data_IF_561132792128
#
_entry.id   IF_561132792128
#
_cell.length_a   1.000
_cell.length_b   1.000
_cell.length_c   1.000
_cell.angle_alpha   90.00
_cell.angle_beta   90.00
_cell.angle_gamma   90.00
#
_symmetry.space_group_name_H-M   'P 1'
#
loop_
_entity.id
_entity.type
_entity.pdbx_description
1 polymer ?
#
# COMPACT_ATOMS: atom_id res chain seq x y z
N UNK A 1 -26.53 9.90 11.41
CA UNK A 1 -24.94 10.50 11.46
C UNK A 1 -23.95 8.83 11.22
N UNK A 2 -24.73 7.58 11.23
CA UNK A 2 -23.73 6.40 10.85
C UNK A 2 -24.18 5.62 8.88
N UNK A 3 -23.99 6.50 8.74
CA UNK A 3 -23.46 6.73 6.65
C UNK A 3 -22.37 6.64 6.79
N UNK A 4 -21.28 6.95 6.56
CA UNK A 4 -20.23 7.78 6.27
C UNK A 4 -19.08 6.07 6.41
N UNK A 5 -19.29 5.21 7.51
CA UNK A 5 -17.86 4.33 8.24
C UNK A 5 -19.00 3.02 8.16
N UNK A 6 -19.54 2.30 7.36
CA UNK A 6 -19.99 1.13 7.50
C UNK A 6 -19.20 0.22 6.62
N UNK A 7 -17.93 -0.14 7.61
CA UNK A 7 -16.73 -1.44 6.63
C UNK A 7 -17.49 -2.59 7.74
N UNK A 8 -17.96 -3.61 6.84
CA UNK A 8 -17.74 -5.25 6.58
C UNK A 8 -17.09 -5.99 6.47
N UNK A 9 -16.48 -6.72 7.82
CA UNK A 9 -15.25 -7.40 7.69
C UNK A 9 -15.64 -8.97 7.23
N UNK A 10 -14.93 -9.82 6.84
CA UNK A 10 -15.27 -10.87 6.87
C UNK A 10 -14.10 -11.35 6.46
N UNK A 11 -13.55 -12.66 7.08
CA UNK A 11 -12.63 -13.53 6.82
C UNK A 11 -12.91 -14.53 6.50
N UNK A 12 -11.92 -15.17 5.76
CA UNK A 12 -11.87 -16.46 4.77
C UNK A 12 -10.50 -16.83 4.93
N UNK A 13 -10.43 -18.48 4.80
CA UNK A 13 -9.46 -19.23 5.22
C UNK A 13 -8.93 -19.41 4.24
N UNK A 14 -7.58 -19.32 3.88
CA UNK A 14 -6.48 -19.45 2.87
C UNK A 14 -6.65 -20.87 1.81
N UNK A 15 -7.13 -22.02 2.32
CA UNK A 15 -7.66 -22.85 1.46
C UNK A 15 -8.67 -22.69 0.93
N UNK A 16 -9.39 -21.81 1.17
CA UNK A 16 -10.89 -21.22 0.37
C UNK A 16 -10.13 -20.83 -1.09
N UNK A 17 -9.05 -19.97 -0.78
CA UNK A 17 -8.74 -19.47 -2.32
C UNK A 17 -7.48 -20.12 -2.64
N UNK A 18 -7.37 -21.18 -2.14
CA UNK A 18 -6.68 -22.26 -3.45
C UNK A 18 -7.24 -23.04 -4.02
N UNK A 19 -8.67 -23.20 -3.88
CA UNK A 19 -9.46 -24.15 -4.22
C UNK A 19 -9.41 -23.30 -5.91
N UNK A 20 -9.86 -21.93 -5.80
CA UNK A 20 -10.25 -21.28 -7.15
C UNK A 20 -8.81 -21.10 -7.97
N UNK A 21 -7.74 -21.21 -7.35
CA UNK A 21 -6.19 -20.70 -7.56
C UNK A 21 -6.48 -21.97 -9.05
N UNK A 22 -6.93 -23.20 -8.06
CA UNK A 22 -6.81 -24.50 -8.95
C UNK A 22 -6.96 -24.56 -9.89
N UNK A 23 -8.72 -23.75 -9.80
CA UNK A 23 -9.18 -23.48 -10.91
C UNK A 23 -9.13 -22.91 -12.51
N UNK A 24 -8.25 -22.04 -11.54
CA UNK A 24 -7.67 -21.51 -12.78
C UNK A 24 -7.07 -21.83 -14.33
N UNK A 25 -7.14 -21.87 -15.50
CA UNK A 25 -6.79 -22.87 -16.75
C UNK A 25 -5.38 -22.36 -16.62
N UNK A 26 -4.37 -23.03 -17.53
CA UNK A 26 -2.95 -22.50 -18.23
C UNK A 26 -3.44 -21.66 -19.33
N UNK A 27 -4.73 -21.68 -19.41
CA UNK A 27 -5.01 -20.55 -20.84
C UNK A 27 -5.33 -19.71 -20.48
N UNK A 28 -5.67 -19.62 -19.43
CA UNK A 28 -6.25 -18.67 -18.60
C UNK A 28 -5.22 -17.29 -18.51
N UNK A 29 -4.33 -18.45 -17.37
CA UNK A 29 -3.08 -17.22 -17.18
C UNK A 29 -2.53 -16.87 -18.10
N UNK A 30 -2.17 -17.48 -19.00
CA UNK A 30 -1.06 -17.28 -20.64
C UNK A 30 -2.33 -16.25 -20.84
N UNK A 31 -3.38 -16.00 -20.88
CA UNK A 31 -3.99 -14.70 -21.54
C UNK A 31 -3.64 -13.49 -20.82
N UNK A 32 -3.97 -13.44 -19.93
CA UNK A 32 -2.81 -12.42 -18.90
C UNK A 32 -1.48 -12.29 -18.80
N UNK A 33 -0.66 -12.88 -18.83
CA UNK A 33 0.69 -13.08 -19.32
C UNK A 33 1.08 -12.33 -20.53
N UNK A 34 0.21 -12.62 -21.22
CA UNK A 34 0.30 -12.01 -22.53
C UNK A 34 -0.26 -9.91 -22.29
N UNK A 35 -1.02 -9.86 -21.64
CA UNK A 35 -1.41 -8.38 -21.34
C UNK A 35 -0.24 -7.94 -20.09
N UNK A 36 1.11 -8.34 -19.28
CA UNK A 36 1.79 -8.48 -18.76
C UNK A 36 2.91 -7.71 -19.49
N UNK A 37 2.75 -8.98 -20.68
CA UNK A 37 4.19 -8.75 -21.60
C UNK A 37 3.68 -6.68 -22.28
N UNK A 38 2.75 -6.76 -22.78
CA UNK A 38 2.02 -5.31 -23.00
C UNK A 38 2.82 -4.22 -22.25
N UNK A 39 1.88 -4.99 -21.09
CA UNK A 39 1.96 -3.33 -19.64
C UNK A 39 3.42 -2.87 -19.36
N UNK A 40 3.84 -4.13 -19.06
CA UNK A 40 5.48 -4.05 -18.46
C UNK A 40 6.69 -4.61 -19.19
N UNK A 41 7.46 -4.40 -18.49
CA UNK A 41 8.94 -5.09 -19.20
C UNK A 41 8.87 -5.92 -18.64
N UNK A 42 8.96 -7.22 -18.75
CA UNK A 42 9.60 -8.93 -18.57
C UNK A 42 11.30 -8.65 -18.25
N UNK A 43 11.55 -8.84 -17.25
CA UNK A 43 13.40 -9.15 -16.63
C UNK A 43 13.63 -10.62 -18.03
N UNK A 44 14.50 -10.48 -18.38
CA UNK A 44 15.30 -11.79 -19.43
C UNK A 44 14.81 -12.96 -18.74
N UNK A 45 15.04 -13.44 -17.56
CA UNK A 45 14.71 -14.40 -17.14
C UNK A 45 13.32 -14.72 -17.03
N UNK A 46 12.20 -13.62 -17.04
CA UNK A 46 10.48 -13.97 -16.97
C UNK A 46 10.64 -13.65 -18.70
N UNK A 47 11.06 -14.09 -19.56
CA UNK A 47 10.64 -13.33 -21.10
C UNK A 47 10.70 -15.29 -21.70
N UNK A 48 11.82 -15.57 -20.89
CA UNK A 48 11.43 -16.94 -21.74
C UNK A 48 11.04 -18.21 -20.81
N UNK A 49 10.86 -19.11 -21.49
CA UNK A 49 10.14 -20.70 -20.56
C UNK A 49 11.06 -20.79 -19.88
N UNK A 50 10.63 -21.03 -18.16
CA UNK A 50 11.76 -21.65 -17.50
C UNK A 50 10.84 -21.37 -16.05
N UNK A 51 11.87 -21.24 -14.62
CA UNK A 51 11.51 -21.47 -13.53
C UNK A 51 10.80 -19.72 -13.42
N UNK A 52 11.63 -18.83 -13.61
CA UNK A 52 10.56 -17.17 -13.32
C UNK A 52 9.53 -16.76 -14.32
N UNK A 53 9.34 -17.34 -15.44
CA UNK A 53 8.22 -17.72 -16.25
C UNK A 53 6.97 -18.16 -15.38
N UNK A 54 7.11 -19.75 -14.82
CA UNK A 54 6.25 -20.38 -14.09
C UNK A 54 6.00 -19.71 -12.83
N UNK A 55 6.85 -18.68 -12.09
CA UNK A 55 6.73 -18.01 -11.34
C UNK A 55 5.64 -17.01 -11.25
N UNK A 56 5.81 -15.81 -12.88
CA UNK A 56 5.46 -15.15 -13.00
C UNK A 56 3.64 -15.97 -13.10
N UNK A 57 3.54 -16.63 -13.98
CA UNK A 57 2.21 -17.64 -14.48
C UNK A 57 1.34 -17.84 -12.79
N UNK A 58 2.14 -18.27 -12.06
CA UNK A 58 1.52 -18.62 -10.67
C UNK A 58 0.84 -16.97 -10.30
N UNK A 59 1.60 -16.23 -10.26
CA UNK A 59 1.02 -15.02 -9.68
C UNK A 59 0.37 -15.02 -10.63
N UNK A 60 -0.02 -14.60 -11.73
CA UNK A 60 -1.31 -14.67 -13.32
C UNK A 60 -2.64 -15.52 -12.50
N UNK A 61 -2.52 -16.78 -12.29
CA UNK A 61 -3.55 -17.55 -11.14
C UNK A 61 -4.11 -17.10 -10.23
N UNK A 62 -3.02 -16.85 -9.16
CA UNK A 62 -3.55 -16.21 -7.92
C UNK A 62 -3.92 -14.67 -7.89
N UNK A 63 -3.87 -13.84 -9.01
CA UNK A 63 -4.60 -12.33 -9.56
C UNK A 63 -5.80 -13.33 -10.33
N UNK A 64 -6.08 -14.04 -10.90
CA UNK A 64 -7.85 -14.44 -11.78
C UNK A 64 -8.06 -14.93 -10.68
N UNK A 65 -7.75 -15.73 -9.69
CA UNK A 65 -9.10 -16.08 -8.93
C UNK A 65 -9.24 -15.43 -7.60
N UNK A 66 -8.36 -14.06 -6.90
CA UNK A 66 -8.46 -13.30 -6.30
C UNK A 66 -9.82 -12.50 -6.61
N UNK A 67 -9.15 -12.29 -8.01
CA UNK A 67 -9.93 -11.11 -8.46
C UNK A 67 -11.60 -11.41 -9.09
N UNK A 68 -11.91 -12.75 -8.89
CA UNK A 68 -13.12 -13.35 -8.90
C UNK A 68 -13.37 -13.59 -7.54
N UNK A 69 -12.84 -14.17 -7.04
CA UNK A 69 -13.44 -14.44 -5.42
C UNK A 69 -13.57 -12.72 -4.89
N UNK A 70 -12.98 -11.16 -5.20
CA UNK A 70 -13.14 -10.26 -4.49
C UNK A 70 -14.37 -9.36 -5.29
N UNK A 71 -15.07 -9.96 -6.60
CA UNK A 71 -16.11 -9.52 -7.62
C UNK A 71 -17.02 -10.34 -7.06
N UNK A 72 -17.41 -11.70 -7.23
CA UNK A 72 -18.08 -12.55 -6.75
C UNK A 72 -18.93 -12.06 -5.11
N UNK A 73 -17.52 -12.22 -4.34
CA UNK A 73 -18.33 -11.27 -2.67
C UNK A 73 -18.61 -10.17 -2.96
N UNK A 74 -18.12 -8.99 -3.57
CA UNK A 74 -18.40 -7.72 -3.53
C UNK A 74 -17.86 -6.93 -3.10
N UNK A 75 -16.37 -7.17 -2.49
CA UNK A 75 -15.41 -6.83 -1.80
C UNK A 75 -14.38 -6.10 -2.13
N UNK A 76 -14.53 -4.31 -1.79
CA UNK A 76 -13.83 -3.15 -2.16
C UNK A 76 -12.16 -3.65 -2.06
N UNK A 77 -11.88 -4.48 -0.96
CA UNK A 77 -10.56 -4.24 -0.39
C UNK A 77 -10.44 -5.87 0.60
N UNK A 78 -9.33 -5.81 0.51
CA UNK A 78 -8.64 -7.38 0.99
C UNK A 78 -7.08 -7.11 1.63
N UNK A 79 -7.00 -8.25 2.69
CA UNK A 79 -6.02 -8.45 3.24
C UNK A 79 -4.97 -9.73 2.63
N UNK A 80 -3.62 -9.83 2.79
CA UNK A 80 -3.02 -11.19 3.00
C UNK A 80 -2.03 -11.06 4.46
N UNK A 81 -1.92 -12.56 5.05
CA UNK A 81 -0.78 -12.92 5.75
C UNK A 81 0.24 -13.56 5.35
N UNK A 82 1.77 -13.77 5.23
CA UNK A 82 2.51 -14.46 5.15
C UNK A 82 2.52 -15.11 6.23
N UNK A 83 2.25 -15.66 7.06
CA UNK A 83 1.62 -16.46 8.23
C UNK A 83 0.70 -17.22 8.12
N UNK A 84 -0.52 -17.52 7.08
CA UNK A 84 -1.16 -18.53 6.44
C UNK A 84 -1.22 -18.65 5.02
N UNK A 85 -0.26 -18.87 4.33
CA UNK A 85 -0.11 -19.52 2.78
C UNK A 85 -0.31 -20.75 2.57
N UNK A 86 -0.74 -21.33 3.69
CA UNK A 86 -1.12 -23.14 3.38
C UNK A 86 -1.57 -23.25 2.00
N UNK A 87 -1.10 -24.07 1.06
CA UNK A 87 -1.65 -24.43 -0.06
C UNK A 87 -1.21 -23.69 -1.65
N UNK A 88 -1.11 -22.57 -1.41
CA UNK A 88 -0.04 -21.16 -2.14
C UNK A 88 0.93 -22.00 -2.21
N UNK A 89 1.39 -21.52 -3.47
CA UNK A 89 2.85 -21.67 -3.87
C UNK A 89 4.03 -20.63 -3.39
N UNK A 90 3.07 -19.59 -3.18
CA UNK A 90 3.71 -18.05 -3.05
C UNK A 90 3.40 -16.98 -2.42
N UNK A 91 3.77 -15.94 -2.15
CA UNK A 91 3.29 -14.96 -1.26
C UNK A 91 2.55 -14.17 -2.36
N UNK A 92 1.00 -13.89 -2.40
CA UNK A 92 0.61 -12.90 -3.30
C UNK A 92 1.38 -11.72 -3.23
N UNK A 93 2.32 -10.90 -4.61
CA UNK A 93 3.08 -9.94 -4.78
C UNK A 93 1.88 -9.19 -6.11
N UNK A 94 2.76 -9.53 -7.33
CA UNK A 94 2.47 -9.23 -8.56
C UNK A 94 1.37 -9.10 -9.06
N UNK A 95 0.30 -10.17 -8.28
CA UNK A 95 -1.12 -9.93 -8.20
C UNK A 95 -1.83 -9.08 -7.28
N UNK A 96 -1.45 -8.53 -5.88
CA UNK A 96 -2.15 -8.00 -5.12
C UNK A 96 -1.17 -6.39 -5.66
N UNK A 97 -0.37 -6.27 -6.18
CA UNK A 97 -0.03 -4.51 -7.27
C UNK A 97 -1.29 -4.15 -8.17
N UNK A 98 -1.39 -5.16 -9.33
CA UNK A 98 -2.77 -5.35 -9.96
C UNK A 98 -3.96 -5.32 -9.47
N UNK A 99 -4.17 -5.83 -8.59
CA UNK A 99 -5.53 -5.44 -7.90
C UNK A 99 -5.93 -4.07 -7.50
N UNK A 100 -4.70 -3.85 -6.90
CA UNK A 100 -4.11 -1.99 -6.12
C UNK A 100 -4.25 -1.28 -7.63
N UNK A 101 -3.94 -1.53 -8.52
CA UNK A 101 -3.88 -0.95 -9.71
C UNK A 101 -5.27 -0.73 -10.74
N UNK A 102 -6.25 -2.20 -10.25
CA UNK A 102 -7.88 -1.86 -10.47
C UNK A 102 -8.47 -1.38 -9.43
N UNK A 103 -8.09 -0.48 -8.52
CA UNK A 103 -8.43 -0.27 -7.68
C UNK A 103 -8.81 -0.19 -6.54
N UNK A 104 -8.71 -1.77 -6.10
CA UNK A 104 -8.83 -2.36 -4.65
C UNK A 104 -7.78 -1.78 -3.56
N UNK A 105 -8.83 -2.04 -2.38
CA UNK A 105 -7.83 -2.15 -1.11
C UNK A 105 -6.90 -2.75 -0.88
N UNK A 106 -5.99 -2.38 -0.60
CA UNK A 106 -4.86 -3.44 0.00
C UNK A 106 -4.55 -3.19 1.51
N UNK A 107 -3.90 -3.84 2.43
CA UNK A 107 -3.17 -3.85 3.21
C UNK A 107 -2.58 -5.33 3.95
N UNK A 108 -1.27 -5.06 4.06
CA UNK A 108 -0.32 -6.77 4.06
C UNK A 108 -0.53 -6.57 5.48
N UNK A 109 -0.46 -8.31 6.18
CA UNK A 109 0.01 -8.85 7.55
C UNK A 109 -1.29 -9.04 8.09
N UNK A 110 -3.17 -8.72 7.10
CA UNK A 110 -3.88 -8.83 8.32
C UNK A 110 -4.21 -7.34 8.62
N UNK A 111 -4.11 -6.35 8.13
CA UNK A 111 -4.11 -5.07 8.21
C UNK A 111 -5.07 -4.57 7.52
N UNK A 112 -6.51 -4.52 7.88
CA UNK A 112 -8.06 -4.54 7.73
C UNK A 112 -7.89 -2.46 7.52
N UNK A 113 -7.79 -1.89 8.55
CA UNK A 113 -7.57 -0.26 9.09
C UNK A 113 -6.65 0.31 6.92
N UNK A 114 -5.84 -0.04 7.24
CA UNK A 114 -4.84 0.35 6.21
C UNK A 114 -5.52 -0.32 4.71
N UNK A 115 -6.27 -1.36 5.02
CA UNK A 115 -6.45 -2.16 3.62
C UNK A 115 -7.80 -1.20 3.04
N UNK A 116 -9.03 -0.54 3.85
CA UNK A 116 -9.96 0.36 3.89
C UNK A 116 -9.69 1.64 3.69
N UNK A 117 -8.49 2.49 4.12
CA UNK A 117 -8.07 3.28 3.83
C UNK A 117 -7.74 3.62 2.07
N UNK A 118 -6.48 2.37 1.74
CA UNK A 118 -6.53 2.52 0.21
C UNK A 118 -7.47 3.02 -0.84
N UNK A 119 -8.68 1.72 0.06
CA UNK A 119 -9.80 1.50 -0.84
C UNK A 119 -10.37 2.86 -0.80
N UNK A 120 -10.10 3.57 -0.01
CA UNK A 120 -11.60 4.73 -0.17
C UNK A 120 -10.83 5.93 -0.22
N UNK A 121 -8.99 6.20 -0.43
CA UNK A 121 -8.47 7.08 -1.18
C UNK A 121 -8.26 6.56 -2.58
N UNK A 122 -8.24 5.90 -2.55
CA UNK A 122 -8.29 5.13 -4.32
C UNK A 122 -9.83 5.88 -4.96
N UNK A 123 -11.16 5.53 -4.16
CA UNK A 123 -12.39 5.96 -4.81
C UNK A 123 -12.32 7.78 -4.57
N UNK A 124 -11.77 8.38 -3.68
CA UNK A 124 -11.55 9.45 -3.28
C UNK A 124 -11.12 10.51 -4.62
N UNK A 125 -9.75 9.44 -4.61
CA UNK A 125 -9.07 10.16 -6.61
C UNK A 125 -9.49 9.59 -7.49
N UNK A 126 -10.60 9.30 -7.62
CA UNK A 126 -11.18 9.03 -9.23
C UNK A 126 -11.10 9.95 -9.51
N UNK A 127 -11.05 9.44 -10.95
CA UNK A 127 -10.40 10.52 -12.37
C UNK A 127 -9.08 11.31 -12.44
N UNK A 128 -8.02 11.13 -11.06
CA UNK A 128 -6.65 11.85 -10.99
C UNK A 128 -5.84 10.60 -11.41
N UNK A 129 -4.83 11.35 -11.51
CA UNK A 129 -3.75 10.62 -12.70
C UNK A 129 -2.51 10.09 -11.59
N UNK A 130 -1.95 10.58 -10.76
CA UNK A 130 -0.99 10.72 -9.88
C UNK A 130 -0.65 9.29 -9.23
N UNK A 131 -2.01 8.50 -9.05
CA UNK A 131 -1.69 7.37 -7.94
C UNK A 131 -1.74 7.36 -6.73
N UNK A 132 -2.17 6.49 -6.39
CA UNK A 132 -2.44 6.27 -4.50
C UNK A 132 -1.80 4.48 -4.29
N UNK A 133 -0.97 4.14 -3.38
CA UNK A 133 -0.71 2.79 -2.90
C UNK A 133 -1.19 2.60 -1.48
N UNK A 134 -1.08 1.57 -1.29
CA UNK A 134 -0.40 0.91 0.25
C UNK A 134 0.85 1.42 0.52
N UNK A 135 1.51 1.86 1.32
CA UNK A 135 2.75 1.88 1.84
C UNK A 135 3.54 1.75 3.36
N UNK A 136 4.80 1.50 3.33
CA UNK A 136 5.06 1.52 4.83
C UNK A 136 6.82 2.04 4.84
N UNK A 137 7.00 2.89 5.76
CA UNK A 137 7.99 3.75 5.62
C UNK A 137 9.58 2.40 6.04
N UNK A 138 10.38 2.24 5.50
CA UNK A 138 11.03 1.04 5.12
C UNK A 138 12.38 1.05 5.47
N UNK A 139 12.83 2.32 5.61
CA UNK A 139 14.87 2.82 5.93
C UNK A 139 14.64 4.37 5.79
N UNK A 140 15.69 4.70 6.50
CA UNK A 140 16.30 6.43 6.25
C UNK A 140 17.27 6.62 5.53
N UNK A 141 17.50 7.99 4.97
CA UNK A 141 18.66 8.61 4.82
C UNK A 141 18.91 9.69 5.51
N UNK A 142 19.61 9.74 6.65
CA UNK A 142 19.81 10.58 7.49
C UNK A 142 21.09 11.57 7.00
N UNK A 143 21.18 11.80 5.68
CA UNK A 143 21.97 12.68 5.86
C UNK A 143 22.06 14.10 5.89
N UNK A 144 22.58 14.93 6.53
CA UNK A 144 22.36 16.47 6.86
C UNK A 144 21.73 17.10 5.53
N UNK A 145 20.97 17.65 5.78
CA UNK A 145 20.11 18.65 4.78
C UNK A 145 19.37 17.94 3.65
N UNK A 146 19.57 16.49 3.33
CA UNK A 146 19.29 15.64 2.42
C UNK A 146 18.25 14.52 3.32
N UNK A 147 17.67 14.80 4.47
CA UNK A 147 16.88 13.48 4.93
C UNK A 147 15.38 12.77 4.51
N UNK A 148 15.60 11.57 4.33
CA UNK A 148 14.81 11.20 3.38
C UNK A 148 14.65 9.76 4.24
N UNK A 149 13.00 9.23 3.82
CA UNK A 149 12.33 7.74 3.76
C UNK A 149 12.26 7.18 2.98
N UNK A 150 12.88 6.19 2.72
CA UNK A 150 12.34 5.04 1.55
C UNK A 150 11.06 4.40 2.17
N UNK A 151 9.87 4.87 1.27
CA UNK A 151 8.99 3.97 0.94
C UNK A 151 8.80 2.76 0.54
N UNK A 152 8.58 1.30 0.88
CA UNK A 152 8.27 0.59 -0.06
C UNK A 152 7.01 -0.45 0.93
N UNK A 153 7.23 -2.11 0.73
CA UNK A 153 7.08 -2.91 1.26
C UNK A 153 7.58 -4.80 0.61
N UNK A 154 7.52 -5.64 1.07
CA UNK A 154 8.38 -6.87 1.02
C UNK A 154 7.78 -6.93 -0.70
N UNK A 155 6.51 -6.58 -1.07
CA UNK A 155 6.10 -7.01 -2.78
C UNK A 155 5.14 -6.07 -3.11
N UNK A 156 4.04 -5.40 -2.16
CA UNK A 156 2.64 -4.69 -2.65
C UNK A 156 2.78 -3.63 -2.91
N UNK A 157 3.58 -3.07 -3.85
CA UNK A 157 3.59 -1.48 -3.94
C UNK A 157 3.19 -1.43 -5.39
N UNK A 158 1.66 -0.10 -5.39
CA UNK A 158 1.27 -0.11 -6.27
C UNK A 158 1.76 0.58 -7.54
N UNK A 159 1.38 0.28 -9.00
CA UNK A 159 1.79 0.67 -10.00
C UNK A 159 1.52 1.50 -10.56
N UNK A 160 0.32 2.47 -10.12
CA UNK A 160 -0.28 4.20 -10.19
C UNK A 160 0.99 4.88 -9.72
N UNK A 161 2.03 4.40 -8.77
CA UNK A 161 2.65 5.62 -8.26
C UNK A 161 3.62 5.63 -9.50
N UNK A 162 4.17 4.91 -9.91
CA UNK A 162 4.94 5.10 -11.17
C UNK A 162 5.73 5.70 -11.77
N UNK A 163 6.68 6.35 -11.93
CA UNK A 163 7.70 7.23 -12.81
C UNK A 163 7.98 6.75 -14.36
N UNK A 164 7.75 5.41 -14.22
CA UNK A 164 8.78 5.12 -15.69
C UNK A 164 7.71 3.13 -15.60
N UNK A 165 7.82 2.77 -16.60
CA UNK A 165 7.00 1.57 -16.97
C UNK A 165 7.72 0.13 -16.75
N UNK A 166 6.53 -0.17 -15.06
CA UNK A 166 7.30 -0.94 -14.35
C UNK A 166 8.09 -2.29 -14.76
N UNK A 167 8.74 -3.14 -14.07
CA UNK A 167 9.75 -4.37 -14.74
C UNK A 167 9.33 -5.44 -13.42
N UNK A 168 8.77 -6.55 -14.53
CA UNK A 168 8.26 -8.09 -13.15
C UNK A 168 9.40 -8.55 -13.61
N UNK A 169 9.62 -8.99 -12.26
CA UNK A 169 10.92 -9.80 -11.54
C UNK A 169 10.79 -10.65 -10.83
N UNK A 170 11.49 -11.52 -10.38
CA UNK A 170 11.36 -12.43 -9.65
C UNK A 170 12.87 -13.04 -8.80
N UNK A 171 12.65 -12.71 -7.36
CA UNK A 171 13.47 -12.75 -6.55
C UNK A 171 12.94 -13.77 -5.44
N UNK A 172 14.30 -14.24 -4.38
CA UNK A 172 14.17 -15.02 -3.36
C UNK A 172 13.34 -14.09 -2.17
N UNK A 173 12.45 -14.84 -1.69
CA UNK A 173 11.59 -14.10 -0.31
C UNK A 173 11.42 -15.34 0.28
N UNK A 174 12.06 -14.87 1.27
CA UNK A 174 12.15 -15.88 2.99
C UNK A 174 11.28 -16.16 3.92
N UNK A 175 10.66 -15.28 3.75
CA UNK A 175 9.22 -14.49 4.70
C UNK A 175 8.35 -15.22 4.06
N UNK A 176 7.46 -15.94 4.98
CA UNK A 176 6.36 -16.97 4.16
C UNK A 176 6.41 -18.14 3.90
N UNK A 177 8.03 -18.33 3.87
CA UNK A 177 8.64 -20.05 3.57
C UNK A 177 8.57 -20.38 2.11
N UNK A 178 7.68 -19.33 1.19
CA UNK A 178 7.33 -20.32 -0.17
C UNK A 178 8.22 -20.05 -1.49
N UNK A 179 8.45 -20.09 -2.65
CA UNK A 179 8.90 -20.49 -3.43
C UNK A 179 9.01 -18.44 -4.04
N UNK A 180 9.91 -18.31 -4.84
CA UNK A 180 10.24 -16.66 -4.98
C UNK A 180 9.16 -16.07 -5.99
N UNK A 181 8.51 -14.98 -5.22
CA UNK A 181 7.26 -14.82 -6.23
C UNK A 181 8.11 -13.59 -7.36
N UNK A 182 6.77 -13.70 -8.15
CA UNK A 182 7.49 -12.36 -8.75
C UNK A 182 6.60 -11.21 -8.74
N UNK A 183 6.70 -9.90 -8.77
CA UNK A 183 6.37 -8.69 -8.41
C UNK A 183 6.84 -7.39 -9.85
N UNK A 184 6.47 -6.50 -9.52
CA UNK A 184 6.51 -5.11 -9.87
C UNK A 184 7.47 -4.73 -9.52
N UNK A 185 8.69 -4.26 -9.84
CA UNK A 185 9.73 -2.98 -9.30
C UNK A 185 9.48 -2.25 -10.16
N UNK A 186 9.88 -0.78 -9.55
CA UNK A 186 9.68 0.35 -10.39
C UNK A 186 10.28 1.31 -9.47
N UNK A 187 10.97 3.04 -9.95
CA UNK A 187 10.73 3.74 -8.93
C UNK A 187 9.59 4.69 -8.71
N UNK A 188 9.65 5.49 -7.78
CA UNK A 188 8.15 5.81 -7.00
C UNK A 188 7.97 7.32 -7.92
N UNK A 189 7.62 8.33 -8.70
CA UNK A 189 6.88 9.50 -9.02
C UNK A 189 7.00 10.44 -8.20
N UNK A 190 8.48 11.37 -8.03
CA UNK A 190 8.11 12.77 -7.75
C UNK A 190 6.69 13.67 -7.61
N UNK A 191 6.77 14.62 -6.74
CA UNK A 191 5.92 15.26 -6.46
C UNK A 191 5.03 15.27 -5.08
N UNK A 192 4.59 16.61 -4.79
CA UNK A 192 3.84 16.68 -3.56
C UNK A 192 2.96 15.72 -3.15
N UNK A 193 2.74 15.11 -2.02
CA UNK A 193 1.97 13.77 -1.28
C UNK A 193 1.56 13.81 -0.24
N UNK A 194 0.60 13.12 0.45
CA UNK A 194 0.47 12.88 1.43
C UNK A 194 0.48 10.75 2.37
N UNK A 195 0.71 11.01 3.22
CA UNK A 195 0.89 9.58 4.36
C UNK A 195 -0.32 10.07 4.98
N UNK A 196 -1.22 8.59 4.99
CA UNK A 196 -2.02 9.10 6.27
C UNK A 196 -2.12 7.50 6.62
N UNK A 197 -2.70 7.55 7.92
CA UNK A 197 -2.77 5.96 8.71
C UNK A 197 -4.22 6.28 9.36
N UNK A 198 -4.85 5.12 9.64
CA UNK A 198 -6.08 5.18 10.56
C UNK A 198 -6.10 4.04 12.04
N UNK A 199 -5.87 4.79 12.91
CA UNK A 199 -5.14 3.59 14.17
C UNK A 199 -6.74 4.38 14.93
N UNK A 200 -6.71 2.98 15.44
CA UNK A 200 -7.96 2.42 16.98
C UNK A 200 -7.00 2.73 17.55
N UNK A 201 -7.70 3.40 19.03
CA UNK A 201 -7.65 4.12 20.13
C UNK A 201 -8.05 3.07 21.75
N UNK A 202 -9.24 2.43 20.59
CA UNK A 202 -10.04 1.25 21.89
C UNK A 202 -10.92 1.88 21.72
N UNK A 203 -10.99 3.23 22.48
CA UNK A 203 -12.60 3.58 22.37
C UNK A 203 -12.87 4.56 21.24
N UNK A 204 -12.02 4.88 19.92
CA UNK A 204 -12.28 5.92 19.14
C UNK A 204 -11.37 6.01 17.90
N UNK A 205 -11.63 6.19 16.69
CA UNK A 205 -9.96 5.97 15.97
C UNK A 205 -9.79 7.93 16.15
N UNK A 206 -8.31 7.70 15.39
CA UNK A 206 -7.43 8.59 15.19
C UNK A 206 -6.80 8.43 14.04
N UNK A 207 -7.14 9.49 13.00
CA UNK A 207 -6.65 9.72 11.62
C UNK A 207 -5.44 10.50 11.88
N UNK A 208 -3.94 10.21 11.37
CA UNK A 208 -3.12 10.62 11.07
C UNK A 208 -2.41 11.11 10.03
N UNK A 209 -2.60 12.50 9.20
CA UNK A 209 -1.79 12.27 8.30
C UNK A 209 -0.35 13.29 8.35
N UNK A 210 0.23 12.44 7.27
CA UNK A 210 2.14 13.50 6.85
C UNK A 210 1.55 14.03 5.74
N UNK A 211 1.93 15.75 5.64
CA UNK A 211 2.64 15.60 4.20
C UNK A 211 3.62 15.64 4.26
N UNK A 212 3.97 15.19 2.96
CA UNK A 212 5.58 14.40 2.12
C UNK A 212 5.78 15.12 0.57
N UNK A 213 6.87 14.79 0.40
CA UNK A 213 7.42 15.15 -0.37
C UNK A 213 8.28 14.17 -1.80
N UNK A 214 7.43 13.34 -2.46
CA UNK A 214 8.03 12.32 -3.13
C UNK A 214 9.25 12.96 -3.88
N UNK A 215 10.44 12.61 -4.06
CA UNK A 215 11.46 13.11 -4.31
C UNK A 215 12.42 12.16 -6.11
N UNK A 216 13.03 12.54 -6.89
CA UNK A 216 13.24 11.67 -7.58
C UNK A 216 14.34 10.62 -7.32
N UNK A 217 14.41 9.36 -7.46
CA UNK A 217 15.58 8.76 -7.16
C UNK A 217 16.40 9.04 -8.35
N UNK A 218 17.82 9.60 -7.24
CA UNK A 218 18.93 10.01 -8.63
C UNK A 218 19.92 9.06 -8.89
N UNK A 219 19.83 8.04 -7.50
CA UNK A 219 20.85 6.92 -7.81
C UNK A 219 20.29 5.40 -7.63
N UNK A 220 20.87 4.50 -8.36
CA UNK A 220 20.06 3.68 -9.22
C UNK A 220 20.73 2.69 -7.78
N UNK A 221 19.54 1.19 -7.24
CA UNK A 221 19.62 0.78 -6.14
C UNK A 221 19.21 -0.96 -6.93
N UNK A 222 20.50 -1.62 -7.60
CA UNK A 222 20.51 -2.46 -8.56
C UNK A 222 20.28 -3.65 -7.02
N UNK A 223 20.09 -3.45 -6.00
CA UNK A 223 19.91 -4.77 -5.13
C UNK A 223 18.80 -5.21 -4.12
N UNK A 224 17.93 -3.70 -4.84
CA UNK A 224 16.99 -3.71 -4.15
C UNK A 224 15.54 -4.36 -4.88
N UNK A 225 14.86 -5.56 -4.73
CA UNK A 225 14.47 -6.17 -5.29
C UNK A 225 12.87 -5.64 -5.63
N UNK A 226 12.25 -4.54 -5.11
CA UNK A 226 11.26 -4.06 -4.63
C UNK A 226 11.09 -2.65 -5.10
N UNK A 227 9.42 -2.57 -5.54
CA UNK A 227 9.41 -1.16 -6.17
C UNK A 227 9.37 0.04 -4.69
N UNK A 228 9.90 0.96 -5.06
CA UNK A 228 10.04 1.93 -4.04
C UNK A 228 9.90 2.90 -4.02
N UNK A 229 9.71 4.19 -3.18
CA UNK A 229 9.68 5.86 -3.17
C UNK A 229 10.48 6.17 -2.50
N UNK A 230 10.88 7.65 -2.57
CA UNK A 230 11.79 8.54 -1.74
C UNK A 230 10.89 9.52 -1.35
N UNK A 231 10.70 9.53 -0.26
CA UNK A 231 10.07 10.39 0.21
C UNK A 231 10.47 11.94 1.48
N UNK A 232 10.40 12.91 1.97
CA UNK A 232 10.97 13.92 1.85
C UNK A 232 9.51 14.24 3.07
N UNK A 233 9.87 14.28 4.19
CA UNK A 233 8.53 14.41 5.21
C UNK A 233 8.37 15.98 5.48
N UNK A 234 7.46 16.49 5.85
CA UNK A 234 7.32 17.55 6.54
C UNK A 234 7.49 18.01 7.93
N UNK A 235 7.37 18.90 8.52
CA UNK A 235 8.52 19.92 8.18
C UNK A 235 9.90 19.55 7.95
N UNK A 236 10.51 18.41 8.72
CA UNK A 236 11.48 17.60 8.22
C UNK A 236 11.37 16.28 9.14
N UNK A 237 12.16 15.12 8.52
CA UNK A 237 12.08 13.69 8.90
C UNK A 237 12.25 13.73 10.41
N UNK A 238 12.99 14.58 11.03
CA UNK A 238 12.96 14.17 13.00
C UNK A 238 11.81 15.11 13.45
N UNK A 239 10.96 15.59 12.84
CA UNK A 239 9.94 16.15 13.74
C UNK A 239 9.15 15.51 13.22
N UNK A 240 8.62 15.42 12.17
CA UNK A 240 7.68 14.25 11.10
C UNK A 240 7.73 13.30 12.01
N UNK A 241 8.62 12.61 12.43
CA UNK A 241 8.72 11.01 13.16
C UNK A 241 8.40 11.05 14.11
N UNK A 242 9.30 12.59 15.21
CA UNK A 242 8.80 12.37 16.25
C UNK A 242 6.92 12.59 16.71
N UNK A 243 6.07 13.68 15.69
CA UNK A 243 4.90 13.70 16.04
C UNK A 243 4.54 12.05 15.54
N UNK A 244 4.80 11.56 14.79
CA UNK A 244 3.71 10.69 14.15
C UNK A 244 3.95 9.50 15.28
N UNK A 245 5.33 8.99 15.74
CA UNK A 245 5.17 8.41 16.42
C UNK A 245 4.57 9.00 18.44
N UNK A 246 4.18 9.69 18.41
CA UNK A 246 3.30 10.84 19.50
C UNK A 246 2.12 10.66 19.65
N UNK A 247 1.70 10.78 18.29
CA UNK A 247 0.27 10.46 18.17
C UNK A 247 -0.24 9.01 17.98
N UNK A 248 0.80 7.93 17.94
CA UNK A 248 0.63 6.70 17.56
C UNK A 248 0.27 6.15 16.41
N UNK A 249 0.87 6.80 15.40
CA UNK A 249 0.46 6.10 13.58
C UNK A 249 1.14 5.08 13.39
N UNK A 250 0.57 4.13 12.63
CA UNK A 250 0.95 2.91 12.81
C UNK A 250 2.29 2.72 11.27
N UNK A 251 2.77 2.22 11.15
CA UNK A 251 4.33 1.94 10.18
C UNK A 251 3.48 1.47 8.90
N UNK A 252 1.99 1.19 8.24
CA UNK A 252 1.06 1.12 7.50
C UNK A 252 1.03 2.38 7.20
N UNK A 253 0.71 2.85 5.98
CA UNK A 253 0.02 3.98 5.43
C UNK A 253 -0.60 3.91 4.07
N UNK A 254 -1.46 4.79 3.86
CA UNK A 254 -2.04 5.15 1.94
C UNK A 254 -1.39 6.24 2.10
N UNK A 255 -0.55 6.11 1.18
CA UNK A 255 0.28 7.08 0.00
C UNK A 255 -0.54 7.12 -1.29
N UNK A 256 -0.51 9.11 -1.01
CA UNK A 256 -0.98 9.52 -2.43
C UNK A 256 -0.52 10.84 -2.90
N UNK A 257 -0.20 11.01 -4.14
CA UNK A 257 0.04 11.57 -5.30
C UNK A 257 -1.02 12.36 -5.73
N UNK A 258 -2.04 12.06 -5.34
CA UNK A 258 -3.53 12.34 -6.01
C UNK A 258 -4.31 13.23 -5.10
N UNK A 259 -4.21 12.52 -3.92
CA UNK A 259 -4.94 13.28 -2.74
C UNK A 259 -4.24 14.31 -1.53
N UNK A 260 -4.69 15.51 -1.45
CA UNK A 260 -3.88 16.21 -0.28
C UNK A 260 -4.01 16.24 1.40
N UNK A 261 -4.20 16.64 1.85
CA UNK A 261 -3.92 16.87 3.36
C UNK A 261 -5.33 17.64 3.52
N UNK A 262 -5.92 18.42 2.73
CA UNK A 262 -7.28 19.07 2.73
C UNK A 262 -8.88 17.87 2.91
N UNK A 263 -7.80 17.02 1.92
CA UNK A 263 -8.82 16.08 1.38
C UNK A 263 -9.04 15.11 2.67
N UNK A 264 -8.74 14.89 3.27
CA UNK A 264 -8.20 13.87 4.22
C UNK A 264 -8.71 14.51 5.32
N UNK A 265 -8.36 15.74 5.70
CA UNK A 265 -9.28 16.52 6.86
C UNK A 265 -10.86 16.72 6.54
N UNK A 266 -10.96 17.14 4.96
CA UNK A 266 -12.99 16.99 5.34
C UNK A 266 -13.46 15.75 5.60
N UNK A 267 -12.74 14.83 4.73
CA UNK A 267 -13.37 12.81 5.32
C UNK A 267 -13.34 13.14 7.01
N UNK A 268 -12.29 13.44 7.54
CA UNK A 268 -12.63 13.36 9.04
C UNK A 268 -13.39 13.65 9.65
N UNK A 269 -13.59 15.14 9.45
CA UNK A 269 -14.93 16.13 9.88
C UNK A 269 -16.16 15.52 9.50
N UNK A 270 -16.49 14.96 8.23
CA UNK A 270 -17.91 14.15 7.39
C UNK A 270 -17.88 12.77 8.45
N UNK A 271 -16.88 12.15 8.52
CA UNK A 271 -16.93 11.09 9.40
C UNK A 271 -17.07 11.60 11.18
N UNK A 272 -16.57 12.72 11.37
CA UNK A 272 -16.46 12.96 12.75
C UNK A 272 -15.65 12.24 13.32
N UNK A 273 -14.53 12.08 13.10
CA UNK A 273 -13.43 11.56 14.31
C UNK A 273 -12.14 12.27 14.12
N UNK A 274 -11.28 12.13 14.94
CA UNK A 274 -10.28 13.45 15.01
C UNK A 274 -9.18 12.81 14.26
N UNK A 275 -8.35 14.08 13.65
CA UNK A 275 -7.34 13.67 12.81
C UNK A 275 -6.24 14.71 13.60
N UNK A 276 -5.07 14.35 13.05
CA UNK A 276 -4.32 15.07 13.70
C UNK A 276 -3.44 14.91 12.17
N UNK A 277 -2.72 16.52 12.06
CA UNK A 277 -2.01 17.50 10.88
C UNK A 277 -0.73 17.23 10.98
N UNK A 278 0.24 16.68 10.13
CA UNK A 278 1.78 16.97 10.47
C UNK A 278 2.07 17.32 9.00
N UNK A 279 2.51 18.75 9.11
CA UNK A 279 2.94 19.22 8.05
C UNK A 279 4.11 20.54 8.28
N UNK A 280 4.30 21.78 7.14
CA UNK A 280 5.29 22.72 7.56
C UNK A 280 5.07 23.43 8.30
N UNK A 281 3.64 23.83 8.91
CA UNK A 281 3.34 24.41 9.95
C UNK A 281 3.38 23.82 11.15
N UNK A 282 3.71 22.71 11.37
CA UNK A 282 3.56 21.54 12.61
C UNK A 282 4.91 22.48 13.90
N UNK A 283 4.36 22.66 14.74
CA UNK A 283 5.62 22.85 15.95
C UNK A 283 5.12 21.82 17.15
N UNK A 284 6.50 21.29 17.68
CA UNK A 284 6.30 20.00 18.22
C UNK A 284 5.74 20.60 20.01
N UNK A 285 5.78 21.57 19.91
CA UNK A 285 4.98 22.26 21.26
C UNK A 285 3.80 22.24 21.28
N UNK A 286 3.17 22.44 20.08
CA UNK A 286 1.29 23.23 19.88
C UNK A 286 0.88 21.61 19.69
N UNK A 287 1.60 20.85 18.68
CA UNK A 287 1.09 19.24 18.36
C UNK A 287 0.66 18.29 19.70
N UNK A 288 1.99 18.85 20.65
CA UNK A 288 2.03 18.03 21.72
C UNK A 288 0.42 18.17 23.18
N UNK A 289 0.13 19.82 22.75
CA UNK A 289 -1.04 20.58 23.85
C UNK A 289 -2.02 19.51 22.95
N UNK A 290 -2.02 19.85 21.44
CA UNK A 290 -3.31 19.53 20.82
C UNK A 290 -3.53 17.85 20.70
N UNK A 291 -2.78 17.47 20.71
CA UNK A 291 -3.08 15.67 21.66
C UNK A 291 -3.83 15.08 22.78
N UNK A 292 -3.28 16.57 24.05
CA UNK A 292 -3.95 16.42 25.17
C UNK A 292 -4.98 17.04 25.10
N UNK A 293 -5.66 17.96 24.75
CA UNK A 293 -7.06 18.62 24.60
C UNK A 293 -7.86 17.51 23.71
N UNK A 294 -7.46 16.91 22.10
CA UNK A 294 -8.12 16.30 21.57
C UNK A 294 -8.67 14.99 22.73
N UNK A 295 -7.73 14.04 23.29
CA UNK A 295 -7.86 12.89 24.26
C UNK A 295 -8.88 13.30 25.01
N UNK A 296 -9.04 14.60 25.46
CA UNK A 296 -10.35 14.71 26.27
C UNK A 296 -11.65 15.48 25.65
N UNK A 297 -11.53 16.11 24.34
CA UNK A 297 -12.87 16.20 23.09
C UNK A 297 -13.51 14.94 23.30
N UNK A 298 -12.36 14.15 22.51
CA UNK A 298 -12.82 13.42 21.63
C UNK A 298 -13.55 11.74 22.78
N UNK A 299 -12.83 11.93 23.98
CA UNK A 299 -13.69 10.90 25.13
C UNK A 299 -15.07 11.04 25.28
N UNK A 300 -15.63 12.37 25.65
CA UNK A 300 -16.25 13.26 25.76
C UNK A 300 -17.90 13.26 24.79
N UNK A 301 -17.19 12.79 24.00
CA UNK A 301 -18.33 12.69 22.35
C UNK A 301 -18.70 11.47 22.56
#
# INVERSE_FOLDING_TARGET
QDIFLRILFQQYVCLSIRHLINEVSDAEANILLEEYSQKYILADEAAAEGAARDAVRVQAKIELALKAFLQEGGFGAFTTTFEDLHGLRQLPGLAVQRLMEDGYGFGAEGDWKTAAMVRLVKVMGSGLDKGTSFMEDYTYHLAQGDEMVLGAHMLEVCPTIADSKPRIEVHPLGIGGKADPARLVFKGRPGPAMNASLIDMGDRFRLIINSVDAVEQKNDMPRLPVARVLLKPQPSLRDAAEAWILAGGAHHTVFSLDITQEHMVDWAEMCGIEYLLINNDTKMSDFKNELKWNDVIWRLR
#
